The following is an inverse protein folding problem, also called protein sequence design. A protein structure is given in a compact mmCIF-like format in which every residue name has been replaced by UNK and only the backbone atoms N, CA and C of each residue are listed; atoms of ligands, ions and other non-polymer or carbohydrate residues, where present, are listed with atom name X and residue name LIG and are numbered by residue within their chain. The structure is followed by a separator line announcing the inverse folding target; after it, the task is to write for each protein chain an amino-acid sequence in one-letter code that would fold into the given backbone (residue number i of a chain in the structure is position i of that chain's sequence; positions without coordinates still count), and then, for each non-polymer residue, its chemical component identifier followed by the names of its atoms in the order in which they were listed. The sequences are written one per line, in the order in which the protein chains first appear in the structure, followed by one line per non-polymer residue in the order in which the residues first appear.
data_IF_450591852815
#
_entry.id   IF_450591852815
#
_cell.length_a   1.000
_cell.length_b   1.000
_cell.length_c   1.000
_cell.angle_alpha   90.00
_cell.angle_beta   90.00
_cell.angle_gamma   90.00
#
_symmetry.space_group_name_H-M   'P 1'
#
loop_
_entity.id
_entity.type
_entity.pdbx_description
1 polymer ?
#
# COMPACT_ATOMS: atom_id res chain seq x y z
N UNK A 1 51.81 -63.01 -0.95
CA UNK A 1 50.76 -64.01 -1.32
C UNK A 1 49.73 -63.48 -1.08
N UNK A 2 48.24 -63.17 -2.20
CA UNK A 2 47.41 -63.18 -2.55
C UNK A 2 46.50 -63.67 -1.47
N UNK A 3 46.08 -62.88 -0.62
CA UNK A 3 44.31 -63.68 0.07
C UNK A 3 43.36 -63.00 -0.96
N UNK A 4 42.40 -64.44 -0.91
CA UNK A 4 41.24 -64.06 -1.95
C UNK A 4 39.88 -63.85 -1.65
N UNK A 5 39.58 -62.83 -2.27
CA UNK A 5 38.11 -62.42 -2.03
C UNK A 5 36.77 -63.47 -0.75
N UNK A 6 36.43 -62.21 -0.06
CA UNK A 6 35.37 -62.28 0.52
C UNK A 6 34.17 -60.87 0.38
N UNK A 7 33.65 -60.56 -0.64
CA UNK A 7 32.64 -59.76 -0.49
C UNK A 7 31.66 -60.08 0.17
N UNK A 8 31.30 -59.86 2.02
CA UNK A 8 30.34 -60.27 2.48
C UNK A 8 29.39 -58.85 2.38
N UNK A 9 28.32 -59.57 1.14
CA UNK A 9 27.36 -58.41 0.41
C UNK A 9 26.22 -58.52 1.89
N UNK A 10 25.75 -57.33 2.65
CA UNK A 10 25.43 -56.64 3.45
C UNK A 10 24.20 -57.21 3.00
N UNK A 11 23.02 -58.03 3.54
CA UNK A 11 21.92 -58.38 3.00
C UNK A 11 21.74 -57.44 4.39
N UNK A 12 20.70 -56.23 3.31
CA UNK A 12 19.63 -55.20 3.78
C UNK A 12 18.26 -55.84 4.12
N UNK A 13 18.39 -56.08 5.54
CA UNK A 13 16.76 -56.63 5.46
C UNK A 13 16.12 -55.05 5.77
N UNK A 14 15.36 -54.34 4.81
CA UNK A 14 13.99 -54.03 4.81
C UNK A 14 13.66 -54.56 5.67
N UNK A 15 13.40 -53.53 7.29
CA UNK A 15 12.91 -53.55 8.70
C UNK A 15 11.69 -52.32 8.38
N UNK A 16 10.67 -52.98 7.24
CA UNK A 16 9.37 -52.00 7.54
C UNK A 16 9.15 -51.73 8.79
N UNK A 17 9.38 -50.69 9.00
CA UNK A 17 9.01 -49.66 10.68
C UNK A 17 7.36 -49.18 10.04
N UNK A 18 6.87 -50.13 10.13
CA UNK A 18 4.78 -50.10 9.83
C UNK A 18 4.85 -49.49 11.17
N UNK A 19 4.51 -47.75 11.04
CA UNK A 19 3.85 -47.09 11.90
C UNK A 19 2.71 -47.68 12.66
N UNK A 20 2.74 -48.07 13.39
CA UNK A 20 2.10 -48.83 14.17
C UNK A 20 0.90 -47.61 14.06
N UNK A 21 -0.47 -48.38 13.53
CA UNK A 21 -1.76 -47.07 13.41
C UNK A 21 -2.11 -46.26 14.64
N UNK A 22 -1.09 -47.18 15.82
CA UNK A 22 -1.39 -46.63 17.24
C UNK A 22 -0.78 -45.19 17.51
N UNK A 23 0.58 -45.26 16.80
CA UNK A 23 1.52 -43.77 17.04
C UNK A 23 0.62 -42.46 15.72
N UNK A 24 0.36 -42.98 14.59
CA UNK A 24 -0.28 -42.11 13.87
C UNK A 24 -1.80 -41.30 14.63
N UNK A 25 -2.37 -42.02 15.28
CA UNK A 25 -3.84 -41.55 15.92
C UNK A 25 -2.99 -40.39 17.37
N UNK A 26 -1.95 -40.96 17.65
CA UNK A 26 -1.64 -39.79 19.03
C UNK A 26 -1.88 -38.60 18.76
N UNK A 27 -1.52 -37.48 17.69
CA UNK A 27 -1.55 -36.44 17.56
C UNK A 27 -3.63 -35.71 17.13
N UNK A 28 -4.44 -36.81 17.05
CA UNK A 28 -5.76 -36.73 17.12
C UNK A 28 -6.52 -37.21 18.56
N UNK A 29 -5.28 -37.94 19.50
CA UNK A 29 -6.01 -38.22 20.80
C UNK A 29 -6.53 -37.00 21.95
N UNK A 30 -5.95 -35.59 21.19
CA UNK A 30 -6.83 -34.58 22.64
C UNK A 30 -7.81 -34.17 21.83
N UNK A 31 -9.39 -34.89 22.39
CA UNK A 31 -10.48 -34.30 22.31
C UNK A 31 -10.83 -33.06 22.57
N UNK A 32 -10.59 -32.45 20.88
CA UNK A 32 -11.79 -30.75 21.01
C UNK A 32 -13.02 -31.02 21.82
N UNK A 33 -13.08 -30.41 22.93
CA UNK A 33 -14.19 -30.27 23.77
C UNK A 33 -15.02 -29.62 22.30
N UNK A 34 -16.45 -30.49 22.29
CA UNK A 34 -17.63 -29.40 21.73
C UNK A 34 -17.74 -27.93 22.37
N UNK A 35 -18.19 -27.42 22.02
CA UNK A 35 -17.91 -25.98 22.21
C UNK A 35 -19.53 -25.96 22.75
N UNK A 36 -20.08 -25.34 23.77
CA UNK A 36 -21.85 -25.29 23.72
C UNK A 36 -22.32 -24.22 22.55
N UNK A 37 -23.55 -24.66 22.05
CA UNK A 37 -24.10 -23.94 21.49
C UNK A 37 -23.99 -22.57 21.49
N UNK A 38 -24.54 -21.46 20.78
CA UNK A 38 -24.68 -19.87 20.43
C UNK A 38 -25.74 -20.09 21.56
N UNK A 39 -27.08 -21.07 21.72
CA UNK A 39 -27.96 -20.75 22.54
C UNK A 39 -27.40 -20.69 24.03
N UNK A 40 -26.41 -20.92 24.49
CA UNK A 40 -25.83 -21.53 25.66
C UNK A 40 -24.78 -20.32 25.85
N UNK A 41 -24.25 -19.90 24.86
CA UNK A 41 -23.13 -18.52 25.73
C UNK A 41 -23.53 -17.55 26.10
N UNK A 42 -23.25 -17.13 27.24
CA UNK A 42 -23.43 -15.82 27.57
C UNK A 42 -23.44 -14.67 26.96
N UNK A 43 -25.15 -14.28 26.89
CA UNK A 43 -25.34 -12.62 26.66
C UNK A 43 -24.49 -11.43 27.38
N UNK A 44 -23.21 -11.07 26.54
CA UNK A 44 -22.60 -10.14 27.54
C UNK A 44 -23.60 -8.77 27.96
N UNK A 45 -24.35 -8.96 27.11
CA UNK A 45 -25.37 -7.04 26.98
C UNK A 45 -24.98 -6.54 25.71
N UNK A 46 -25.48 -5.80 25.53
CA UNK A 46 -24.54 -4.17 24.43
C UNK A 46 -24.00 -3.85 25.53
N UNK A 47 -22.73 -3.82 26.19
CA UNK A 47 -21.81 -3.29 26.79
C UNK A 47 -21.84 -2.19 25.54
N UNK A 48 -21.83 -0.91 25.36
CA UNK A 48 -21.27 0.33 25.10
C UNK A 48 -19.86 0.39 25.03
N UNK A 49 -19.11 0.12 23.96
CA UNK A 49 -17.74 0.41 23.73
C UNK A 49 -17.31 1.89 23.67
N UNK A 50 -16.71 2.31 24.95
CA UNK A 50 -16.21 3.71 24.60
C UNK A 50 -15.39 4.02 23.46
N UNK A 51 -15.64 4.64 22.56
CA UNK A 51 -14.71 4.58 20.60
C UNK A 51 -13.40 4.68 21.64
N UNK A 52 -12.09 4.32 21.09
CA UNK A 52 -11.06 4.61 21.37
C UNK A 52 -10.00 5.73 21.42
N UNK A 53 -9.38 6.92 21.82
CA UNK A 53 -9.66 7.73 21.78
C UNK A 53 -8.45 8.35 20.42
N UNK A 54 -9.18 8.94 19.83
CA UNK A 54 -8.90 9.71 18.32
C UNK A 54 -7.49 10.16 18.08
N UNK A 55 -6.27 9.48 17.98
CA UNK A 55 -5.09 10.15 18.30
C UNK A 55 -4.95 11.00 16.68
N UNK A 56 -4.32 12.32 16.59
CA UNK A 56 -3.95 12.92 15.91
C UNK A 56 -2.70 12.55 14.77
N UNK A 57 -2.28 11.61 13.48
CA UNK A 57 -1.42 11.13 13.22
C UNK A 57 -0.55 12.19 12.62
N UNK A 58 0.82 12.78 12.78
CA UNK A 58 1.55 13.54 12.13
C UNK A 58 0.98 13.35 10.75
N UNK A 59 1.06 14.68 10.16
CA UNK A 59 0.40 15.20 8.89
C UNK A 59 1.56 14.57 8.09
N UNK A 60 1.19 15.04 6.40
CA UNK A 60 2.51 15.24 5.49
C UNK A 60 3.72 15.05 5.82
N UNK A 61 4.51 14.54 5.44
CA UNK A 61 5.89 15.36 5.85
C UNK A 61 6.21 16.43 4.70
N UNK A 62 6.89 17.49 4.80
CA UNK A 62 7.47 18.46 4.00
C UNK A 62 7.83 18.66 2.76
N UNK A 63 7.35 18.39 1.36
CA UNK A 63 8.17 18.41 0.27
C UNK A 63 9.41 18.52 0.06
N UNK A 64 10.35 19.40 0.71
CA UNK A 64 11.44 19.87 0.76
C UNK A 64 11.54 19.79 2.25
N UNK A 65 12.87 19.21 2.50
CA UNK A 65 14.13 19.98 3.65
C UNK A 65 14.46 21.18 4.09
N UNK A 66 14.34 21.46 5.46
CA UNK A 66 14.88 23.05 5.86
C UNK A 66 16.21 22.93 5.12
N UNK A 67 16.37 23.88 4.44
CA UNK A 67 17.94 23.96 4.28
C UNK A 67 18.99 24.46 5.25
N UNK A 68 20.29 24.85 5.46
CA UNK A 68 21.49 25.68 6.16
C UNK A 68 21.03 27.04 5.15
N UNK A 69 22.22 28.10 5.83
CA UNK A 69 21.84 29.57 5.78
C UNK A 69 22.54 29.57 4.39
N UNK A 70 24.04 28.86 4.18
CA UNK A 70 25.14 28.70 3.38
C UNK A 70 24.26 27.92 2.04
N UNK A 71 23.44 26.95 2.28
CA UNK A 71 22.56 26.12 0.87
C UNK A 71 22.32 27.02 -0.29
N UNK A 72 23.47 27.31 -1.57
CA UNK A 72 22.77 27.57 -2.81
C UNK A 72 21.35 27.32 -3.13
N UNK A 73 20.37 28.05 -3.34
CA UNK A 73 19.48 27.78 -4.08
C UNK A 73 19.54 27.30 -5.64
N UNK A 74 19.06 25.50 -5.96
CA UNK A 74 19.37 24.96 -6.52
C UNK A 74 17.75 26.06 -7.67
N UNK A 75 18.41 26.77 -8.83
CA UNK A 75 17.34 28.01 -9.05
C UNK A 75 16.64 27.40 -10.63
N UNK A 76 15.94 26.03 -9.86
CA UNK A 76 15.34 25.07 -10.61
C UNK A 76 14.30 26.28 -11.69
N UNK A 77 14.55 25.89 -12.77
CA UNK A 77 13.93 26.47 -14.21
C UNK A 77 12.62 26.61 -13.77
N UNK A 78 12.01 27.74 -12.96
CA UNK A 78 10.89 28.44 -12.60
C UNK A 78 10.64 30.01 -13.14
N UNK A 79 10.46 29.41 -14.50
CA UNK A 79 9.84 30.87 -14.53
C UNK A 79 9.02 31.78 -14.18
N UNK A 80 9.77 33.22 -13.61
CA UNK A 80 9.30 34.28 -12.76
C UNK A 80 7.87 34.57 -13.10
N UNK A 81 6.84 34.93 -12.63
CA UNK A 81 5.67 35.39 -13.06
C UNK A 81 5.80 36.73 -13.22
N UNK A 82 7.08 37.58 -12.67
CA UNK A 82 7.00 38.92 -13.53
C UNK A 82 7.46 39.26 -14.81
N UNK A 83 7.63 38.05 -15.82
CA UNK A 83 8.42 37.61 -16.85
C UNK A 83 7.48 37.50 -17.69
N UNK A 84 6.22 37.15 -17.26
CA UNK A 84 4.86 36.46 -18.09
C UNK A 84 3.98 37.66 -18.17
N UNK A 85 3.67 37.74 -19.65
CA UNK A 85 2.65 38.85 -19.92
C UNK A 85 0.95 38.20 -19.42
N UNK A 86 0.32 38.71 -18.77
CA UNK A 86 -1.01 37.59 -18.53
C UNK A 86 -1.87 38.45 -19.31
N UNK A 87 -2.58 37.87 -20.68
CA UNK A 87 -3.46 37.49 -21.31
C UNK A 87 -5.01 37.20 -20.93
N UNK A 88 -5.88 38.38 -21.00
CA UNK A 88 -7.20 37.75 -20.37
C UNK A 88 -7.85 36.98 -21.21
N UNK A 89 -8.38 35.29 -21.10
CA UNK A 89 -9.02 34.60 -22.35
C UNK A 89 -10.17 34.57 -22.60
N UNK A 90 -10.93 35.93 -22.19
CA UNK A 90 -11.98 36.25 -22.78
C UNK A 90 -12.03 37.59 -23.45
N UNK A 91 -11.08 38.58 -23.84
CA UNK A 91 -11.28 39.77 -24.16
C UNK A 91 -9.56 39.43 -24.72
N UNK A 92 -8.78 38.76 -24.59
CA UNK A 92 -7.59 39.17 -25.52
C UNK A 92 -6.57 40.18 -24.83
N UNK A 93 -7.37 41.06 -23.88
CA UNK A 93 -6.11 42.30 -23.36
C UNK A 93 -5.47 41.33 -22.29
N UNK A 94 -4.42 42.98 -22.21
CA UNK A 94 -3.04 41.62 -21.60
C UNK A 94 -3.53 43.16 -20.25
N UNK A 95 -2.80 42.76 -18.66
CA UNK A 95 -2.91 43.85 -17.49
C UNK A 95 -4.06 42.93 -16.53
N UNK A 96 -5.06 41.51 -17.02
CA UNK A 96 -5.85 41.20 -16.22
C UNK A 96 -5.88 39.77 -16.49
N UNK A 97 -6.88 39.47 -15.59
CA UNK A 97 -7.45 37.76 -15.97
C UNK A 97 -8.75 37.50 -16.24
N UNK A 98 -9.45 36.70 -16.83
CA UNK A 98 -10.59 36.14 -16.74
C UNK A 98 -11.85 36.87 -15.52
N UNK A 99 -10.97 36.36 -14.14
CA UNK A 99 -11.63 37.07 -12.92
C UNK A 99 -12.25 38.18 -12.69
N UNK A 100 -11.24 39.07 -13.48
CA UNK A 100 -11.24 40.85 -13.26
C UNK A 100 -11.65 41.34 -14.50
N UNK A 101 -12.27 40.82 -15.49
CA UNK A 101 -12.44 41.02 -16.97
C UNK A 101 -13.77 41.59 -16.70
N UNK A 102 -14.29 42.66 -17.04
CA UNK A 102 -15.53 43.72 -17.20
C UNK A 102 -16.17 43.20 -18.39
N UNK A 103 -15.71 42.40 -19.33
CA UNK A 103 -15.97 42.76 -20.76
C UNK A 103 -16.92 41.51 -20.83
N UNK A 104 -18.72 41.68 -21.84
CA UNK A 104 -19.23 40.58 -22.09
C UNK A 104 -18.43 39.26 -22.25
N UNK A 105 -19.02 38.37 -22.37
CA UNK A 105 -18.81 37.25 -22.64
C UNK A 105 -18.31 36.91 -24.66
N UNK A 106 -17.29 36.84 -24.94
CA UNK A 106 -17.51 36.82 -26.49
C UNK A 106 -17.31 35.54 -27.13
N UNK A 107 -18.34 35.37 -27.70
CA UNK A 107 -18.55 33.67 -28.39
C UNK A 107 -17.72 33.71 -29.40
N UNK A 108 -16.21 32.94 -29.58
CA UNK A 108 -15.44 32.80 -30.50
C UNK A 108 -15.75 31.90 -31.46
N UNK A 109 -16.81 32.14 -32.69
CA UNK A 109 -16.66 31.21 -33.92
C UNK A 109 -15.80 30.34 -34.48
N UNK A 110 -15.96 29.46 -33.95
CA UNK A 110 -14.68 28.44 -34.97
C UNK A 110 -15.22 28.63 -36.42
N UNK A 111 -14.83 29.08 -37.76
CA UNK A 111 -14.88 29.30 -39.03
C UNK A 111 -13.67 28.90 -39.32
N UNK A 112 -13.69 27.86 -40.36
CA UNK A 112 -12.94 27.62 -41.32
C UNK A 112 -11.33 27.69 -41.80
N UNK A 113 -10.44 26.74 -41.84
CA UNK A 113 -9.53 26.96 -42.45
C UNK A 113 -9.47 24.75 -42.95
N UNK A 114 -10.37 24.78 -44.07
CA UNK A 114 -9.87 23.44 -45.04
C UNK A 114 -9.47 23.42 -45.93
N UNK A 115 -7.97 24.09 -46.18
CA UNK A 115 -7.12 23.58 -47.95
C UNK A 115 -6.15 23.30 -47.79
#
# INVERSE_FOLDING_TARGET
MAEPWSTSVGTITDQEDAGSSKEYLRPYSPSICPMTGPKLWLNPGQHPLAPSPIKKMPGRPKKARRREPDEVQSSSNKVRRTEMIMKCRKCGKEGHNKRACKEPQQEQGTDDAAE
#
